data_IF_832300762135
#
_entry.id   IF_832300762135
#
_cell.length_a   1.000
_cell.length_b   1.000
_cell.length_c   1.000
_cell.angle_alpha   90.00
_cell.angle_beta   90.00
_cell.angle_gamma   90.00
#
_symmetry.space_group_name_H-M   'P 1'
#
loop_
_entity.id
_entity.type
_entity.pdbx_description
1 polymer ?
#
# COMPACT_ATOMS: atom_id res chain seq x y z
N UNK A 1 14.09 14.01 15.03
CA UNK A 1 13.75 14.67 13.59
C UNK A 1 14.05 14.02 12.08
N UNK A 2 15.14 13.68 11.73
CA UNK A 2 15.78 13.05 10.43
C UNK A 2 15.09 11.65 9.91
N UNK A 3 14.57 10.87 11.18
CA UNK A 3 14.14 9.35 10.49
C UNK A 3 12.37 10.23 10.16
N UNK A 4 12.14 10.62 10.69
CA UNK A 4 10.02 11.44 10.54
C UNK A 4 10.20 12.33 8.93
N UNK A 5 11.24 13.60 9.24
CA UNK A 5 11.39 13.97 7.93
C UNK A 5 11.83 12.64 6.49
N UNK A 6 12.41 11.88 6.65
CA UNK A 6 12.74 11.31 5.22
C UNK A 6 12.03 10.02 5.36
N UNK A 7 11.03 9.67 5.97
CA UNK A 7 10.22 9.03 5.83
C UNK A 7 8.56 9.57 5.67
N UNK A 8 7.93 10.35 6.08
CA UNK A 8 7.15 11.58 5.30
C UNK A 8 7.77 12.06 4.27
N UNK A 9 8.66 12.44 3.88
CA UNK A 9 9.00 12.64 2.27
C UNK A 9 8.98 11.40 1.44
N UNK A 10 9.43 10.11 1.91
CA UNK A 10 9.45 9.16 1.41
C UNK A 10 8.06 8.31 0.45
N UNK A 11 7.45 8.58 1.98
CA UNK A 11 5.79 8.34 1.99
C UNK A 11 5.07 9.54 0.94
N UNK A 12 5.24 10.87 0.63
CA UNK A 12 5.08 11.19 -0.17
C UNK A 12 5.00 11.43 -1.30
N UNK A 13 6.37 10.85 -1.87
CA UNK A 13 6.83 10.93 -3.38
C UNK A 13 6.53 9.74 -3.51
N UNK A 14 6.31 8.23 -2.84
CA UNK A 14 5.97 7.50 -2.80
C UNK A 14 4.58 7.10 -3.62
N UNK A 15 3.84 7.93 -2.72
CA UNK A 15 2.43 8.19 -3.57
C UNK A 15 2.25 8.61 -4.27
N UNK A 16 2.68 10.00 -4.74
CA UNK A 16 2.91 10.52 -5.88
C UNK A 16 3.45 9.76 -7.10
N UNK A 17 4.04 8.84 -6.67
CA UNK A 17 4.89 7.93 -7.84
C UNK A 17 3.94 6.83 -8.74
N UNK A 18 3.13 6.52 -7.48
CA UNK A 18 2.22 5.39 -7.74
C UNK A 18 0.72 5.88 -8.25
N UNK A 19 0.55 6.89 -7.82
CA UNK A 19 -0.69 7.39 -8.45
C UNK A 19 -0.29 7.86 -9.83
N UNK A 20 0.99 8.37 -10.16
CA UNK A 20 1.31 8.81 -11.48
C UNK A 20 1.15 7.44 -12.48
N UNK A 21 1.78 6.30 -11.80
CA UNK A 21 2.16 5.09 -12.61
C UNK A 21 1.01 4.78 -12.73
N UNK A 22 -0.26 4.55 -11.90
CA UNK A 22 -1.15 3.63 -12.18
C UNK A 22 -2.21 4.06 -13.37
N UNK A 23 -1.78 5.53 -13.37
CA UNK A 23 -2.88 6.16 -14.68
C UNK A 23 -2.24 6.30 -15.95
N UNK A 24 -1.02 5.78 -15.80
CA UNK A 24 0.39 6.69 -16.88
C UNK A 24 -0.39 5.86 -18.27
N UNK A 25 -0.85 4.40 -18.17
CA UNK A 25 -1.12 4.01 -19.58
C UNK A 25 -3.04 3.99 -19.71
N UNK A 26 -3.68 4.57 -19.02
CA UNK A 26 -4.83 4.61 -19.07
C UNK A 26 -5.59 5.73 -20.17
N UNK A 27 -5.88 5.09 -21.33
CA UNK A 27 -6.56 5.94 -22.48
C UNK A 27 -7.53 7.38 -21.65
N UNK A 28 -7.47 8.55 -22.54
CA UNK A 28 -8.33 9.69 -21.47
C UNK A 28 -9.44 9.46 -21.23
N UNK A 29 -10.09 8.43 -22.32
CA UNK A 29 -11.58 8.54 -22.08
C UNK A 29 -12.02 7.16 -21.49
N UNK A 30 -11.21 6.54 -20.55
CA UNK A 30 -11.02 5.37 -20.01
C UNK A 30 -10.76 6.35 -18.35
N UNK A 31 -10.24 7.09 -18.44
CA UNK A 31 -9.77 8.35 -17.11
C UNK A 31 -11.38 7.97 -16.17
N UNK A 32 -12.42 8.33 -16.75
CA UNK A 32 -13.32 8.48 -15.26
C UNK A 32 -13.74 6.96 -14.79
N UNK A 33 -13.67 6.01 -15.36
CA UNK A 33 -14.30 4.38 -15.21
C UNK A 33 -12.85 4.04 -14.24
N UNK A 34 -11.43 4.32 -14.44
CA UNK A 34 -10.34 4.31 -13.47
C UNK A 34 -10.26 4.73 -12.29
N UNK A 35 -10.35 6.18 -12.25
CA UNK A 35 -10.84 6.45 -10.97
C UNK A 35 -11.85 6.13 -10.29
N UNK A 36 -13.25 5.74 -10.91
CA UNK A 36 -13.89 5.02 -10.18
C UNK A 36 -13.66 3.88 -9.51
N UNK A 37 -12.98 2.84 -10.50
CA UNK A 37 -12.55 1.16 -9.96
C UNK A 37 -10.99 1.78 -8.83
N UNK A 38 -10.38 2.78 -8.96
CA UNK A 38 -9.23 3.13 -7.92
C UNK A 38 -9.88 3.29 -7.13
N UNK A 39 -11.08 3.96 -6.43
CA UNK A 39 -11.74 4.77 -6.04
C UNK A 39 -12.43 3.34 -5.19
N UNK A 40 -12.88 2.57 -5.39
CA UNK A 40 -13.72 1.36 -4.88
C UNK A 40 -12.83 0.27 -4.39
N UNK A 41 -11.42 0.13 -4.70
CA UNK A 41 -10.61 -0.91 -4.88
C UNK A 41 -9.79 0.24 -2.96
N UNK A 42 -9.44 1.33 -3.35
CA UNK A 42 -9.20 2.02 -1.95
C UNK A 42 -10.16 1.14 -1.06
N UNK A 43 -11.29 1.79 -0.88
CA UNK A 43 -12.51 1.74 -0.09
C UNK A 43 -12.49 0.15 0.44
N UNK A 44 -12.44 -0.75 -0.69
CA UNK A 44 -12.44 -1.89 -0.41
C UNK A 44 -10.85 -2.64 0.45
N UNK A 45 -10.05 -2.08 0.31
CA UNK A 45 -8.33 -2.43 1.07
C UNK A 45 -8.91 -1.68 2.69
N UNK A 46 -9.25 -0.28 2.16
CA UNK A 46 -9.75 -0.12 3.54
C UNK A 46 -10.15 -0.92 4.72
N UNK A 47 -11.26 -1.48 4.19
CA UNK A 47 -12.02 -2.37 4.72
C UNK A 47 -11.57 -3.96 4.84
N UNK A 48 -10.84 -4.33 4.29
CA UNK A 48 -9.88 -5.28 4.41
C UNK A 48 -9.63 -5.48 5.32
N UNK A 49 -8.36 -3.89 5.62
CA UNK A 49 -7.33 -4.08 6.66
C UNK A 49 -8.43 -3.96 7.79
N UNK A 50 -9.07 -3.15 8.06
CA UNK A 50 -9.67 -3.01 9.29
C UNK A 50 -10.17 -4.42 9.54
N UNK A 51 -10.97 -5.50 8.72
CA UNK A 51 -11.26 -6.99 9.01
C UNK A 51 -10.28 -7.76 9.55
N UNK A 52 -8.82 -7.65 8.59
CA UNK A 52 -8.04 -8.80 8.61
C UNK A 52 -7.40 -8.02 10.22
N UNK A 53 -6.94 -6.74 10.64
CA UNK A 53 -6.90 -6.69 12.25
C UNK A 53 -7.18 -7.33 12.96
N UNK A 54 -8.76 -7.03 13.02
CA UNK A 54 -9.65 -7.56 13.74
C UNK A 54 -9.63 -9.46 14.13
N UNK A 55 -9.55 -9.68 13.17
CA UNK A 55 -9.47 -11.42 12.86
C UNK A 55 -8.34 -12.07 13.56
N UNK A 56 -7.07 -11.00 12.78
CA UNK A 56 -5.60 -11.21 13.64
C UNK A 56 -5.98 -11.06 15.43
N UNK A 57 -6.30 -9.90 15.89
CA UNK A 57 -6.90 -9.83 17.26
C UNK A 57 -7.39 -11.19 18.09
N UNK A 58 -8.60 -11.31 17.36
CA UNK A 58 -9.18 -12.40 17.95
C UNK A 58 -8.63 -13.78 17.47
N UNK A 59 -7.46 -14.02 16.88
CA UNK A 59 -7.22 -15.64 16.22
C UNK A 59 -5.92 -15.46 17.41
N UNK A 60 -5.20 -14.18 17.76
CA UNK A 60 -4.26 -14.30 19.26
C UNK A 60 -4.84 -14.18 20.19
N UNK A 61 -6.19 -13.40 20.83
CA UNK A 61 -7.33 -13.90 21.84
C UNK A 61 -7.31 -15.87 22.14
N UNK A 62 -7.68 -16.30 20.92
CA UNK A 62 -8.04 -17.56 21.29
C UNK A 62 -6.83 -18.45 21.40
N UNK A 63 -5.61 -18.25 20.51
CA UNK A 63 -4.72 -19.22 20.45
C UNK A 63 -3.23 -19.50 21.60
N UNK A 64 -3.28 -17.23 21.81
CA UNK A 64 -1.97 -17.04 22.83
C UNK A 64 -2.78 -17.10 24.21
N UNK A 65 -3.74 -16.80 24.66
CA UNK A 65 -4.48 -16.82 26.12
C UNK A 65 -4.43 -15.46 26.31
N UNK A 66 -5.66 -15.20 25.96
CA UNK A 66 -5.73 -13.44 26.38
C UNK A 66 -5.89 -13.51 28.13
N UNK A 67 -5.32 -13.71 28.61
CA UNK A 67 -5.39 -12.57 30.21
C UNK A 67 -5.98 -11.09 29.75
N UNK A 68 -6.01 -10.50 30.49
CA UNK A 68 -6.68 -8.84 30.69
C UNK A 68 -5.71 -8.59 30.96
N UNK A 69 -3.91 -9.27 31.03
CA UNK A 69 -3.02 -7.80 30.26
C UNK A 69 -1.77 -8.43 29.82
N UNK A 70 -2.46 -9.57 28.45
CA UNK A 70 -1.91 -10.05 27.31
C UNK A 70 -1.50 -9.19 25.81
N UNK A 71 -0.20 -8.97 26.06
CA UNK A 71 -0.32 -8.17 24.27
C UNK A 71 -0.16 -8.96 23.21
N UNK A 72 0.36 -9.91 23.34
CA UNK A 72 0.57 -11.01 22.69
C UNK A 72 -0.67 -11.14 21.31
N UNK A 73 -2.28 -10.92 21.42
CA UNK A 73 -2.56 -10.89 20.42
C UNK A 73 -2.52 -9.73 19.22
N UNK A 74 -2.38 -8.59 19.82
CA UNK A 74 -1.80 -7.14 19.43
C UNK A 74 -0.87 -7.50 18.36
N UNK A 75 0.82 -8.04 19.41
CA UNK A 75 2.02 -8.62 18.55
C UNK A 75 1.52 -9.31 16.86
N UNK A 76 0.96 -10.28 17.32
CA UNK A 76 0.29 -10.99 16.16
C UNK A 76 -0.32 -10.22 15.00
N UNK A 77 -1.44 -9.37 15.54
CA UNK A 77 -1.87 -8.70 14.56
C UNK A 77 -0.76 -7.80 14.07
N UNK A 78 0.27 -6.87 14.76
CA UNK A 78 0.99 -6.30 13.84
C UNK A 78 2.34 -7.42 13.17
N UNK A 79 2.23 -8.33 13.58
CA UNK A 79 3.14 -9.18 12.53
C UNK A 79 2.44 -9.48 11.11
N UNK A 80 1.25 -9.88 11.35
CA UNK A 80 0.24 -9.81 9.87
C UNK A 80 0.46 -8.88 9.43
N UNK A 81 -0.03 -7.35 9.98
CA UNK A 81 0.18 -5.86 8.85
C UNK A 81 1.39 -6.31 8.06
N UNK A 82 2.35 -6.24 9.13
CA UNK A 82 3.90 -6.00 8.54
C UNK A 82 4.31 -7.42 7.52
N UNK A 83 3.41 -8.38 7.60
CA UNK A 83 3.74 -9.02 6.14
C UNK A 83 2.68 -9.23 5.26
N UNK A 84 1.82 -8.48 5.36
CA UNK A 84 0.97 -7.41 4.17
C UNK A 84 2.00 -6.59 3.95
N UNK A 85 2.39 -5.67 4.66
CA UNK A 85 3.45 -4.64 3.95
C UNK A 85 4.33 -5.38 3.44
N UNK A 86 5.21 -6.16 3.49
CA UNK A 86 6.28 -6.83 3.17
C UNK A 86 6.05 -6.86 1.72
N UNK A 87 4.97 -8.05 1.57
CA UNK A 87 4.51 -8.27 0.29
C UNK A 87 3.93 -7.36 -0.43
N UNK A 88 3.05 -6.51 -0.13
CA UNK A 88 3.12 -4.88 -1.07
C UNK A 88 4.40 -4.36 -1.60
N UNK A 89 6.05 -4.54 -0.48
CA UNK A 89 6.98 -4.07 -0.96
C UNK A 89 7.77 -4.78 -2.21
N UNK A 90 7.55 -5.98 -1.66
CA UNK A 90 8.10 -6.92 -2.62
C UNK A 90 7.34 -6.80 -4.22
N UNK A 91 6.21 -6.65 -4.46
CA UNK A 91 5.46 -6.10 -5.15
C UNK A 91 5.71 -4.58 -6.20
N UNK A 92 6.36 -3.97 -5.62
CA UNK A 92 7.00 -2.48 -5.71
C UNK A 92 8.07 -2.90 -6.30
N UNK A 93 8.95 -3.38 -5.65
CA UNK A 93 10.32 -3.73 -6.13
C UNK A 93 10.58 -4.93 -7.39
N UNK A 94 9.38 -5.43 -7.99
CA UNK A 94 9.45 -6.12 -8.61
C UNK A 94 8.45 -5.07 -10.08
N UNK A 95 7.89 -3.96 -10.02
CA UNK A 95 7.95 -3.20 -11.28
C UNK A 95 8.94 -3.26 -11.62
N UNK A 96 8.89 -3.18 -13.65
CA UNK A 96 9.63 -3.13 -14.30
C UNK A 96 9.47 -1.57 -14.46
N UNK A 97 11.35 -2.14 -14.81
CA UNK A 97 11.69 -0.55 -15.01
C UNK A 97 11.61 0.66 -16.44
N UNK A 98 10.40 -0.22 -17.28
CA UNK A 98 9.71 0.60 -18.04
C UNK A 98 8.66 1.27 -17.58
N UNK A 99 8.06 1.15 -16.05
CA UNK A 99 6.97 1.38 -16.32
C UNK A 99 6.33 2.95 -15.77
N UNK A 100 5.89 3.30 -16.71
CA UNK A 100 5.61 5.33 -16.95
C UNK A 100 6.57 5.66 -17.73
N UNK A 101 7.46 5.07 -18.64
CA UNK A 101 8.49 5.37 -20.20
C UNK A 101 7.56 6.41 -20.19
N UNK A 102 6.35 5.83 -20.78
CA UNK A 102 5.53 6.80 -21.61
C UNK A 102 5.13 8.35 -21.57
N UNK A 103 5.51 8.20 -20.31
CA UNK A 103 5.70 9.81 -19.54
C UNK A 103 6.51 10.72 -18.86
N UNK A 104 7.58 10.36 -19.39
CA UNK A 104 9.10 10.72 -19.62
C UNK A 104 9.21 11.46 -20.85
N UNK A 105 9.83 12.62 -20.20
CA UNK A 105 9.98 13.98 -21.15
C UNK A 105 11.17 12.74 -22.15
N UNK A 106 10.80 12.82 -23.33
CA UNK A 106 11.87 12.58 -24.30
C UNK A 106 12.69 13.53 -24.58
N UNK A 107 13.93 13.82 -24.19
CA UNK A 107 14.73 14.60 -24.76
C UNK A 107 15.14 14.44 -26.14
N UNK A 108 14.74 15.83 -26.57
CA UNK A 108 14.79 15.96 -27.83
C UNK A 108 16.26 15.83 -27.92
N UNK A 109 16.91 15.25 -28.89
CA UNK A 109 18.74 15.92 -29.02
C UNK A 109 18.66 16.91 -29.92
N UNK A 110 18.85 18.05 -29.56
CA UNK A 110 19.35 19.44 -29.96
C UNK A 110 20.14 19.55 -31.28
#
# INVERSE_FOLDING_TARGET
>A
AALLIFSGAARSVGFTAYNTIAFADVEPTAMTDANALASTLQQLAAGFGVTIAALALRAGDLTLGGGERSVAPFQLAFVVIAALTVLATVEAIRLTAVAGDNILPRRRPV
#
